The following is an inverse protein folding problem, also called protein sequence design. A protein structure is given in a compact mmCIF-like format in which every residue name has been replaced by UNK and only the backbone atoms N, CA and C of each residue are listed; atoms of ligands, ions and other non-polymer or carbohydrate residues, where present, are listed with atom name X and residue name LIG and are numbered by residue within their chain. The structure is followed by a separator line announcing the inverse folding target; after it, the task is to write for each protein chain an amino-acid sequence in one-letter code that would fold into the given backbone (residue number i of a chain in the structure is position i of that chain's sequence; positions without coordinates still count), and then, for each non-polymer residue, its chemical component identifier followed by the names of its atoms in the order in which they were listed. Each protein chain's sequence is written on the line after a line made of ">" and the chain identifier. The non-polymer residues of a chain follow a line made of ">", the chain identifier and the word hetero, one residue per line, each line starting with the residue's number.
data_IF_072754650871
#
_entry.id   IF_072754650871
#
_cell.length_a   1.000
_cell.length_b   1.000
_cell.length_c   1.000
_cell.angle_alpha   90.00
_cell.angle_beta   90.00
_cell.angle_gamma   90.00
#
_symmetry.space_group_name_H-M   'P 1'
#
loop_
_entity.id
_entity.type
_entity.pdbx_description
1 polymer ?
#
# COMPACT_ATOMS: atom_id res chain seq x y z
N UNK A 1 -35.28 -25.22 10.06
CA UNK A 1 -34.21 -24.89 10.33
C UNK A 1 -33.94 -24.19 8.79
N UNK A 2 -33.91 -23.14 8.18
CA UNK A 2 -32.77 -22.57 7.28
C UNK A 2 -31.24 -21.79 7.30
N UNK A 3 -30.49 -21.60 6.84
CA UNK A 3 -29.33 -21.42 7.40
C UNK A 3 -29.05 -20.04 5.90
N UNK A 4 -28.76 -19.18 6.82
CA UNK A 4 -28.28 -17.65 6.17
C UNK A 4 -26.65 -17.76 5.02
N UNK A 5 -26.63 -17.83 3.86
CA UNK A 5 -25.68 -17.90 2.84
C UNK A 5 -24.86 -16.86 3.21
N UNK A 6 -23.81 -17.03 4.01
CA UNK A 6 -22.72 -15.93 4.00
C UNK A 6 -21.69 -15.74 2.87
N UNK A 7 -21.89 -15.90 2.22
CA UNK A 7 -21.39 -16.12 0.75
C UNK A 7 -21.62 -14.62 0.01
N UNK A 8 -21.60 -13.88 0.01
CA UNK A 8 -21.68 -12.02 -0.72
C UNK A 8 -20.98 -10.94 -0.17
N UNK A 9 -20.52 -11.46 1.19
CA UNK A 9 -19.60 -10.50 2.07
C UNK A 9 -17.85 -10.05 0.73
N UNK A 10 -17.49 -11.22 0.21
CA UNK A 10 -16.09 -11.23 -0.30
C UNK A 10 -15.53 -10.82 -1.58
N UNK A 11 -16.71 -9.88 -2.29
CA UNK A 11 -16.78 -9.46 -3.54
C UNK A 11 -16.23 -8.02 -3.64
N UNK A 12 -16.75 -7.37 -2.86
CA UNK A 12 -16.55 -6.11 -2.86
C UNK A 12 -15.50 -5.27 -2.35
N UNK A 13 -15.32 -6.12 -1.50
CA UNK A 13 -13.62 -5.67 -1.35
C UNK A 13 -12.30 -5.87 -2.45
N UNK A 14 -12.62 -6.25 -3.09
CA UNK A 14 -11.86 -6.68 -4.24
C UNK A 14 -11.21 -5.47 -5.10
N UNK A 15 -13.19 -5.08 -5.61
CA UNK A 15 -13.34 -3.87 -6.25
C UNK A 15 -12.87 -2.61 -5.79
N UNK A 16 -12.98 -2.19 -4.50
CA UNK A 16 -11.99 -0.67 -3.84
C UNK A 16 -10.67 -0.88 -3.81
N UNK A 17 -10.19 -2.40 -4.06
CA UNK A 17 -8.65 -1.79 -4.02
C UNK A 17 -8.10 -1.48 -5.69
N UNK A 18 -8.96 -2.21 -6.85
CA UNK A 18 -8.69 -1.98 -7.81
C UNK A 18 -9.23 -0.38 -8.32
N UNK A 19 -10.59 0.36 -7.76
CA UNK A 19 -10.77 1.47 -7.72
C UNK A 19 -10.06 2.71 -7.16
N UNK A 20 -8.53 2.13 -6.42
CA UNK A 20 -7.71 2.78 -5.93
C UNK A 20 -6.73 3.76 -7.40
N UNK A 21 -7.35 5.29 -7.36
CA UNK A 21 -7.30 6.44 -8.17
C UNK A 21 -5.75 6.05 -8.58
N UNK A 22 -5.18 6.20 -9.81
CA UNK A 22 -3.48 6.36 -9.70
C UNK A 22 -3.05 7.79 -9.29
N UNK A 23 -2.77 7.89 -8.08
CA UNK A 23 -2.23 9.08 -7.64
C UNK A 23 -1.52 10.10 -8.59
N UNK A 24 -2.53 11.13 -8.89
CA UNK A 24 -2.04 11.62 -10.06
C UNK A 24 -0.35 11.79 -10.37
N UNK A 25 0.27 11.21 -10.90
CA UNK A 25 1.79 11.32 -11.27
C UNK A 25 2.39 12.14 -11.40
N UNK A 26 1.41 13.62 -11.30
CA UNK A 26 2.01 14.97 -11.63
C UNK A 26 3.48 14.97 -11.07
N UNK A 27 4.62 15.72 -11.77
CA UNK A 27 5.63 15.50 -10.97
C UNK A 27 5.60 17.00 -9.80
N UNK A 28 6.45 16.43 -8.40
CA UNK A 28 6.42 17.45 -7.32
C UNK A 28 7.36 18.81 -7.70
N UNK A 29 6.80 19.86 -7.78
CA UNK A 29 7.97 20.64 -7.46
C UNK A 29 7.48 21.29 -6.18
N UNK A 30 8.94 22.73 -5.68
CA UNK A 30 9.00 23.31 -4.39
C UNK A 30 8.04 24.66 -4.71
N UNK A 31 6.94 25.00 -3.52
CA UNK A 31 6.63 26.40 -3.60
C UNK A 31 7.62 27.24 -2.69
N UNK A 32 7.75 28.97 -3.04
CA UNK A 32 8.77 29.73 -2.30
C UNK A 32 8.81 29.49 -0.64
N UNK A 33 7.81 28.98 0.23
CA UNK A 33 8.00 28.58 1.59
C UNK A 33 8.87 27.09 1.53
N UNK A 34 9.29 26.40 1.00
CA UNK A 34 10.03 25.20 0.41
C UNK A 34 9.21 23.90 0.60
N UNK A 35 7.56 24.45 0.83
CA UNK A 35 6.75 23.15 0.39
C UNK A 35 6.77 22.17 -0.62
N UNK A 36 7.11 20.90 -0.69
CA UNK A 36 6.35 20.04 -1.88
C UNK A 36 4.83 20.21 -2.47
N UNK A 37 4.75 20.68 -3.49
CA UNK A 37 3.05 21.03 -4.40
C UNK A 37 3.35 20.40 -5.78
N UNK A 38 2.34 20.14 -6.24
CA UNK A 38 2.19 19.68 -7.41
C UNK A 38 2.66 20.80 -8.87
N UNK A 39 3.45 20.16 -9.25
CA UNK A 39 3.69 21.26 -10.62
C UNK A 39 3.24 21.79 -11.33
N UNK A 40 2.78 22.90 -11.50
CA UNK A 40 1.77 23.47 -11.96
C UNK A 40 0.50 24.39 -11.18
N UNK A 41 0.89 23.88 -9.93
CA UNK A 41 0.00 24.70 -9.19
C UNK A 41 0.30 26.34 -8.99
N UNK A 42 -0.11 27.61 -8.86
CA UNK A 42 -0.08 28.69 -8.38
C UNK A 42 0.58 28.77 -7.36
N UNK A 43 2.35 29.46 -7.76
CA UNK A 43 3.07 29.80 -6.57
C UNK A 43 4.29 28.23 -6.55
N UNK A 44 3.91 27.22 -7.41
CA UNK A 44 5.14 26.54 -7.65
C UNK A 44 6.15 27.13 -8.44
N UNK A 45 7.47 26.82 -8.08
CA UNK A 45 8.71 27.13 -8.29
C UNK A 45 9.31 26.39 -9.76
N UNK A 46 9.87 26.48 -10.62
CA UNK A 46 10.26 25.72 -11.75
C UNK A 46 10.91 24.53 -11.53
N UNK A 47 10.86 23.63 -12.51
CA UNK A 47 11.55 22.21 -12.20
C UNK A 47 13.15 22.70 -11.72
N UNK A 48 13.65 21.91 -11.29
CA UNK A 48 15.12 22.31 -10.75
C UNK A 48 15.06 23.30 -9.67
N UNK A 49 14.68 24.36 -9.48
CA UNK A 49 14.59 25.18 -8.62
C UNK A 49 14.55 24.76 -6.89
N UNK A 50 15.79 25.06 -5.91
CA UNK A 50 15.35 24.03 -4.42
C UNK A 50 15.58 25.32 -3.62
N UNK A 51 14.36 25.35 -2.67
CA UNK A 51 14.36 26.55 -1.80
C UNK A 51 15.42 26.93 -0.94
N UNK A 52 15.70 27.78 -0.39
CA UNK A 52 17.10 28.29 0.53
C UNK A 52 16.71 27.87 1.88
N UNK A 53 17.69 26.87 2.54
CA UNK A 53 17.25 26.16 3.77
C UNK A 53 17.39 24.84 3.92
N UNK A 54 17.16 24.79 2.10
CA UNK A 54 16.78 23.39 2.35
C UNK A 54 15.12 22.77 1.86
N UNK A 55 14.91 21.70 1.84
CA UNK A 55 13.90 21.25 1.70
C UNK A 55 12.52 20.80 3.10
N UNK A 56 11.49 21.34 3.24
CA UNK A 56 10.84 21.23 4.01
C UNK A 56 10.69 20.01 4.14
N UNK A 57 10.72 19.14 5.44
CA UNK A 57 9.96 17.53 5.98
C UNK A 57 8.31 17.41 5.26
N UNK A 58 7.77 17.08 4.73
CA UNK A 58 6.59 16.84 4.19
C UNK A 58 5.92 16.34 5.24
N UNK A 59 4.91 17.50 5.85
CA UNK A 59 4.08 17.72 6.80
C UNK A 59 3.08 15.89 6.75
N UNK A 60 3.60 14.82 7.16
CA UNK A 60 3.39 13.77 7.33
C UNK A 60 2.19 13.47 8.01
N UNK A 61 0.83 13.34 8.38
CA UNK A 61 0.32 13.28 9.57
C UNK A 61 0.36 11.57 10.00
N UNK A 62 0.79 11.66 11.54
CA UNK A 62 1.27 10.89 12.07
C UNK A 62 -0.24 9.55 12.42
N UNK A 63 -0.11 8.52 12.09
CA UNK A 63 -0.90 7.34 11.11
C UNK A 63 -2.19 7.10 12.71
N UNK A 64 -3.46 7.09 12.33
CA UNK A 64 -4.05 6.52 14.09
C UNK A 64 -3.76 5.76 14.03
N UNK A 65 -4.32 5.60 15.63
CA UNK A 65 -4.53 4.22 16.12
C UNK A 65 -5.28 2.76 15.13
N UNK A 66 -6.29 3.90 14.41
CA UNK A 66 -7.38 2.80 13.28
C UNK A 66 -6.75 2.68 12.61
N UNK A 67 -5.73 3.37 11.74
CA UNK A 67 -5.11 2.75 10.40
C UNK A 67 -3.99 2.30 10.83
N UNK A 68 -3.23 1.57 11.77
CA UNK A 68 -2.30 0.94 12.61
C UNK A 68 -2.78 -0.07 12.74
N UNK A 69 -4.19 0.15 13.54
CA UNK A 69 -5.00 -1.25 13.52
C UNK A 69 -5.47 -2.08 12.37
N UNK A 70 -5.75 -1.32 11.51
CA UNK A 70 -6.34 -1.76 9.70
C UNK A 70 -4.56 -2.45 9.47
N UNK A 71 -3.99 -1.62 9.71
CA UNK A 71 -2.95 -2.51 8.95
C UNK A 71 -2.26 -3.87 9.68
N UNK A 72 -2.42 -4.15 10.78
CA UNK A 72 -2.27 -5.10 11.48
C UNK A 72 -3.01 -6.30 11.47
N UNK A 73 -4.35 -5.73 10.96
CA UNK A 73 -5.10 -7.07 10.28
C UNK A 73 -5.21 -7.31 9.41
N UNK A 74 -4.89 -6.56 8.43
CA UNK A 74 -4.65 -6.90 7.06
C UNK A 74 -3.09 -7.80 6.71
N UNK A 75 -2.15 -7.22 7.60
CA UNK A 75 -0.76 -8.11 7.65
C UNK A 75 -1.28 -9.25 8.49
N UNK A 76 -1.83 -9.53 9.73
CA UNK A 76 -2.26 -10.76 10.21
C UNK A 76 -2.77 -11.69 9.48
N UNK A 77 -4.49 -11.35 8.91
CA UNK A 77 -5.01 -11.75 7.28
C UNK A 77 -4.14 -12.33 6.81
N UNK A 78 -3.13 -11.96 6.33
CA UNK A 78 -2.10 -12.48 5.02
C UNK A 78 -1.47 -13.02 5.22
N UNK A 79 -0.97 -13.26 6.50
CA UNK A 79 -0.30 -14.26 7.32
C UNK A 79 -0.92 -15.67 7.60
N UNK A 80 -2.17 -15.53 8.21
CA UNK A 80 -2.87 -16.67 8.50
C UNK A 80 -3.41 -17.27 6.93
N UNK A 81 -3.46 -16.94 6.28
CA UNK A 81 -3.80 -16.96 4.69
C UNK A 81 -2.82 -17.88 4.17
N UNK A 82 -1.60 -17.22 4.23
CA UNK A 82 -0.29 -18.05 4.05
C UNK A 82 -0.14 -18.93 4.52
N UNK A 83 -0.22 -19.44 5.90
CA UNK A 83 -0.14 -20.37 7.05
C UNK A 83 -0.90 -21.36 6.51
N UNK A 84 -2.22 -20.96 5.89
CA UNK A 84 -3.37 -22.12 5.58
C UNK A 84 -3.16 -23.16 4.24
N UNK A 85 -1.75 -22.44 3.43
CA UNK A 85 -1.61 -22.68 1.98
C UNK A 85 -1.09 -24.81 2.56
N UNK A 86 -1.35 -25.62 1.83
CA UNK A 86 -1.18 -27.00 2.55
C UNK A 86 0.70 -26.73 2.18
N UNK A 87 1.39 -27.78 2.79
CA UNK A 87 2.51 -27.63 1.98
C UNK A 87 2.88 -27.96 1.15
N UNK A 88 3.74 -27.05 0.42
CA UNK A 88 4.05 -27.65 -1.23
C UNK A 88 4.96 -28.75 -0.80
N UNK A 89 4.39 -29.56 -1.69
CA UNK A 89 5.10 -31.18 -1.97
C UNK A 89 5.90 -31.02 -2.66
N UNK A 90 7.03 -30.14 -3.08
CA UNK A 90 8.30 -29.61 -4.32
C UNK A 90 9.58 -30.07 -3.60
N UNK A 91 9.86 -30.61 -2.43
CA UNK A 91 10.66 -31.32 -2.01
C UNK A 91 10.86 -32.74 -1.92
N UNK A 92 10.91 -33.49 -2.89
CA UNK A 92 11.01 -34.87 -2.81
C UNK A 92 12.44 -34.92 -2.89
N UNK A 93 12.98 -34.93 -1.66
CA UNK A 93 14.23 -35.37 -1.65
C UNK A 93 14.95 -36.82 -2.08
N UNK A 94 13.62 -37.90 -3.12
CA UNK A 94 14.14 -39.21 -3.33
C UNK A 94 14.69 -39.23 -4.99
N UNK A 95 15.37 -37.99 -5.09
CA UNK A 95 16.13 -38.92 -6.50
C UNK A 95 18.05 -39.09 -6.09
N UNK A 96 18.00 -39.17 -4.82
CA UNK A 96 19.60 -38.66 -4.76
C UNK A 96 20.34 -39.88 -4.05
N UNK A 97 19.95 -41.31 -3.77
CA UNK A 97 20.34 -41.86 -3.14
C UNK A 97 20.45 -43.32 -4.45
N UNK A 98 20.49 -43.02 -5.83
CA UNK A 98 21.08 -44.00 -6.58
C UNK A 98 22.27 -43.69 -6.91
N UNK A 99 23.38 -44.29 -6.48
CA UNK A 99 24.38 -43.87 -7.23
C UNK A 99 25.35 -45.21 -6.39
#
# INVERSE_FOLDING_TARGET
>A
MRAPSAMAAAGAGLALLLAAAPAAAAPTCWDRDGVAVRCGTPGAMPVGWEPPGGPAAPDTPDPSLAQLAGLAAVLGGLFALLGLMPEFDGWDGRERDEE
#
